data_IF_582771680691
#
_entry.id   IF_582771680691
#
_cell.length_a   1.000
_cell.length_b   1.000
_cell.length_c   1.000
_cell.angle_alpha   90.00
_cell.angle_beta   90.00
_cell.angle_gamma   90.00
#
_symmetry.space_group_name_H-M   'P 1'
#
loop_
_entity.id
_entity.type
_entity.pdbx_description
1 polymer ?
#
# COMPACT_ATOMS: atom_id res chain seq x y z
N UNK A 1 -7.80 6.63 -34.44
CA UNK A 1 -6.93 7.00 -33.10
C UNK A 1 -7.76 6.81 -32.24
N UNK A 2 -7.72 5.87 -31.61
CA UNK A 2 -8.62 5.61 -30.23
C UNK A 2 -8.55 6.42 -28.84
N UNK A 3 -9.42 7.47 -28.12
CA UNK A 3 -9.50 7.94 -27.37
C UNK A 3 -10.49 8.05 -26.51
N UNK A 4 -10.64 8.92 -25.43
CA UNK A 4 -12.06 8.97 -24.40
C UNK A 4 -11.69 10.46 -24.15
N UNK A 5 -12.89 11.02 -24.17
CA UNK A 5 -13.82 11.92 -23.72
C UNK A 5 -13.86 12.29 -22.30
N UNK A 6 -13.37 13.19 -21.26
CA UNK A 6 -13.69 13.06 -19.72
C UNK A 6 -14.09 14.60 -19.70
N UNK A 7 -15.16 15.00 -19.25
CA UNK A 7 -15.65 16.52 -18.63
C UNK A 7 -15.14 16.57 -17.25
N UNK A 8 -14.90 17.68 -16.73
CA UNK A 8 -14.51 18.10 -15.12
C UNK A 8 -15.48 17.52 -13.74
N UNK A 9 -16.87 17.01 -14.38
CA UNK A 9 -17.91 16.80 -13.61
C UNK A 9 -17.75 15.62 -13.73
N UNK A 10 -17.27 14.57 -14.16
CA UNK A 10 -17.22 12.88 -14.33
C UNK A 10 -15.60 12.58 -13.65
N UNK A 11 -14.58 13.78 -13.06
CA UNK A 11 -13.46 13.24 -12.61
C UNK A 11 -13.76 12.63 -11.05
N UNK A 12 -12.88 11.29 -10.63
CA UNK A 12 -13.13 11.19 -9.57
C UNK A 12 -12.08 11.29 -8.15
N UNK A 13 -12.07 11.37 -7.27
CA UNK A 13 -10.96 11.48 -6.52
C UNK A 13 -10.46 12.96 -6.50
N UNK A 14 -9.34 12.71 -6.47
CA UNK A 14 -8.04 13.82 -6.47
C UNK A 14 -8.15 15.29 -7.27
N UNK A 15 -9.17 15.05 -8.21
CA UNK A 15 -9.84 15.92 -9.36
C UNK A 15 -8.73 15.80 -10.41
N UNK A 16 -8.07 15.34 -10.83
CA UNK A 16 -7.01 14.82 -11.65
C UNK A 16 -7.31 14.75 -13.04
N UNK A 17 -6.79 14.96 -14.31
CA UNK A 17 -6.96 14.49 -15.32
C UNK A 17 -5.36 14.18 -16.49
N UNK A 18 -5.39 12.57 -16.24
CA UNK A 18 -4.46 12.06 -16.56
C UNK A 18 -4.77 11.13 -17.77
N UNK A 19 -4.18 11.70 -19.15
CA UNK A 19 -4.66 10.97 -20.08
C UNK A 19 -4.54 9.14 -20.02
N UNK A 20 -3.86 8.77 -19.06
CA UNK A 20 -3.18 7.40 -19.14
C UNK A 20 -4.08 6.94 -18.06
N UNK A 21 -4.63 7.37 -16.88
CA UNK A 21 -5.69 6.95 -16.25
C UNK A 21 -7.35 6.67 -17.07
N UNK A 22 -7.68 7.35 -17.68
CA UNK A 22 -8.83 7.72 -18.53
C UNK A 22 -8.73 7.28 -19.89
N UNK A 23 -7.21 6.10 -19.89
CA UNK A 23 -7.39 5.71 -21.40
C UNK A 23 -8.95 4.60 -21.72
N UNK A 24 -9.49 4.41 -22.99
CA UNK A 24 -10.90 3.57 -22.92
C UNK A 24 -10.84 2.32 -22.75
N UNK A 25 -9.99 1.57 -22.63
CA UNK A 25 -9.87 0.10 -22.18
C UNK A 25 -10.15 0.31 -20.32
N UNK A 26 -9.55 1.52 -19.51
CA UNK A 26 -9.58 1.24 -18.33
C UNK A 26 -11.17 1.46 -18.26
N UNK A 27 -11.66 2.60 -18.29
CA UNK A 27 -13.24 2.91 -18.85
C UNK A 27 -14.12 1.94 -18.75
N UNK A 28 -14.22 1.14 -19.89
CA UNK A 28 -14.86 -0.32 -20.23
C UNK A 28 -14.60 -1.07 -18.78
N UNK A 29 -13.33 -1.24 -17.97
CA UNK A 29 -13.21 -2.19 -17.19
C UNK A 29 -14.01 -1.44 -15.48
N UNK A 30 -13.94 -0.35 -15.65
CA UNK A 30 -14.71 0.53 -14.46
C UNK A 30 -16.02 0.13 -14.72
N UNK A 31 -16.81 0.41 -15.71
CA UNK A 31 -17.89 0.25 -16.18
C UNK A 31 -18.44 -1.49 -15.58
N UNK A 32 -17.61 -2.40 -16.26
CA UNK A 32 -17.80 -3.75 -15.52
C UNK A 32 -18.25 -3.94 -14.24
N UNK A 33 -16.40 -3.32 -14.00
CA UNK A 33 -16.52 -3.45 -12.33
C UNK A 33 -17.54 -2.89 -11.44
N UNK A 34 -18.03 -1.66 -11.83
CA UNK A 34 -19.43 -1.31 -11.21
C UNK A 34 -20.56 -1.99 -11.30
N UNK A 35 -20.94 -2.99 -12.39
CA UNK A 35 -21.76 -3.96 -12.49
C UNK A 35 -22.24 -4.88 -11.03
N UNK A 36 -20.63 -5.55 -10.58
CA UNK A 36 -20.71 -6.55 -9.93
C UNK A 36 -20.77 -5.45 -8.11
N UNK A 37 -21.40 -6.55 -7.17
CA UNK A 37 -21.65 -6.41 -6.39
C UNK A 37 -20.13 -6.15 -5.16
N UNK A 38 -19.47 -4.67 -5.45
CA UNK A 38 -18.24 -4.74 -4.56
C UNK A 38 -18.24 -4.39 -2.67
N UNK A 39 -17.36 -4.58 -2.33
CA UNK A 39 -17.48 -4.23 -0.84
C UNK A 39 -16.03 -3.62 -0.88
N UNK A 40 -16.22 -2.21 0.18
CA UNK A 40 -15.02 -1.30 0.20
C UNK A 40 -14.13 -2.05 1.40
N UNK A 41 -12.92 -1.98 1.28
CA UNK A 41 -11.80 -2.90 1.96
C UNK A 41 -12.18 -1.84 3.58
N UNK A 42 -12.66 -0.80 3.44
CA UNK A 42 -12.72 -0.10 4.24
C UNK A 42 -14.21 -0.38 5.63
N UNK A 43 -14.94 -1.74 4.46
CA UNK A 43 -16.34 -2.26 4.90
C UNK A 43 -15.81 -3.26 6.07
N UNK A 44 -14.55 -4.04 5.32
CA UNK A 44 -14.16 -5.50 5.74
C UNK A 44 -13.26 -5.49 7.04
N UNK A 45 -12.31 -4.43 7.21
CA UNK A 45 -10.94 -4.43 7.84
C UNK A 45 -11.10 -2.97 8.42
N UNK A 46 -11.18 -2.76 9.86
CA UNK A 46 -10.39 -1.27 10.62
C UNK A 46 -9.11 -0.57 10.30
N UNK A 47 -8.27 -1.59 9.72
CA UNK A 47 -6.47 -0.64 9.21
C UNK A 47 -6.15 -1.73 7.66
N UNK A 48 -6.07 -0.05 6.93
CA UNK A 48 -5.70 -0.43 5.84
C UNK A 48 -4.35 1.02 5.59
N UNK A 49 -3.84 0.17 5.72
CA UNK A 49 -2.50 1.21 6.17
C UNK A 49 -0.97 1.30 5.54
N UNK A 50 -0.02 2.19 4.89
CA UNK A 50 1.18 1.75 5.08
C UNK A 50 2.52 1.70 6.10
N UNK A 51 3.56 1.13 6.06
CA UNK A 51 4.95 1.26 6.59
C UNK A 51 5.54 2.67 6.95
N UNK A 52 6.33 3.16 7.55
CA UNK A 52 6.90 4.23 7.58
C UNK A 52 7.86 4.47 6.28
N UNK A 53 7.52 5.71 6.19
CA UNK A 53 8.00 6.01 4.73
C UNK A 53 8.76 7.60 5.31
N UNK A 54 9.77 7.37 5.32
CA UNK A 54 10.82 8.18 6.11
C UNK A 54 12.35 8.09 5.90
N UNK A 55 13.31 8.71 6.19
CA UNK A 55 14.84 8.46 5.87
C UNK A 55 14.94 7.54 7.97
N UNK A 56 15.13 5.97 7.80
CA UNK A 56 15.47 5.27 9.31
C UNK A 56 16.25 4.76 8.95
N UNK A 57 17.34 5.10 8.47
CA UNK A 57 19.35 4.19 7.79
C UNK A 57 19.88 4.68 9.83
N UNK A 58 19.73 5.64 9.94
CA UNK A 58 20.11 6.46 11.26
C UNK A 58 19.93 5.46 12.58
N UNK A 59 18.81 5.12 12.57
CA UNK A 59 18.30 4.09 13.42
C UNK A 59 18.45 2.42 13.30
N UNK A 60 19.63 1.67 12.10
CA UNK A 60 19.52 0.75 11.89
C UNK A 60 20.96 0.16 13.00
N UNK A 61 20.29 -1.11 13.77
CA UNK A 61 21.24 -1.65 14.40
C UNK A 61 21.47 -2.91 14.55
N UNK A 62 22.22 -3.77 14.47
CA UNK A 62 22.63 -5.32 14.56
C UNK A 62 21.73 -6.40 15.24
N UNK A 63 21.09 -5.64 15.95
CA UNK A 63 20.65 -6.29 16.71
C UNK A 63 19.28 -5.41 18.05
N UNK A 64 17.65 -5.98 17.90
CA UNK A 64 16.76 -5.59 18.53
C UNK A 64 15.24 -5.87 18.07
N UNK A 65 14.57 -4.80 17.29
CA UNK A 65 12.91 -5.16 16.61
C UNK A 65 13.62 -5.25 15.21
N UNK A 66 12.95 -6.28 15.06
CA UNK A 66 13.34 -6.40 12.70
C UNK A 66 12.08 -5.90 12.68
N UNK A 67 12.92 -4.90 11.69
CA UNK A 67 12.09 -3.92 10.61
C UNK A 67 12.01 -5.01 9.39
N UNK A 68 11.05 -5.19 8.80
CA UNK A 68 10.54 -5.36 7.68
C UNK A 68 10.32 -4.66 6.79
N UNK A 69 11.01 -5.02 5.01
CA UNK A 69 11.10 -3.87 4.08
C UNK A 69 10.55 -4.36 3.70
N UNK A 70 10.39 -3.52 1.84
CA UNK A 70 9.83 -4.46 0.97
C UNK A 70 10.34 -5.48 0.43
N UNK A 71 12.20 -5.73 0.50
CA UNK A 71 12.95 -6.92 0.35
C UNK A 71 12.68 -7.83 0.99
N UNK A 72 12.21 -8.20 1.79
CA UNK A 72 11.70 -8.94 3.37
C UNK A 72 10.55 -9.63 2.82
N UNK A 73 10.07 -9.22 2.03
CA UNK A 73 8.40 -10.03 1.03
C UNK A 73 8.97 -10.70 0.10
N UNK A 74 8.41 -11.59 0.06
CA UNK A 74 8.98 -12.74 -0.69
C UNK A 74 7.52 -13.41 -1.38
N UNK A 75 7.90 -14.10 -2.92
CA UNK A 75 6.74 -15.00 -3.27
C UNK A 75 6.00 -16.17 -2.18
N UNK A 76 4.74 -15.39 -1.52
CA UNK A 76 4.32 -16.58 -0.34
C UNK A 76 4.69 -16.65 1.04
N UNK A 77 5.68 -15.59 1.36
CA UNK A 77 6.79 -15.97 2.72
C UNK A 77 7.24 -14.53 2.72
N UNK A 78 7.90 -13.98 4.17
CA UNK A 78 8.27 -13.15 4.78
C UNK A 78 9.65 -13.57 5.14
N UNK A 79 11.16 -13.16 4.27
CA UNK A 79 12.38 -13.71 4.64
C UNK A 79 12.75 -12.46 5.66
N UNK A 80 12.53 -13.43 7.40
CA UNK A 80 12.94 -13.08 8.42
C UNK A 80 14.49 -13.43 9.04
N UNK A 81 15.18 -13.47 7.95
CA UNK A 81 16.35 -14.69 8.14
C UNK A 81 17.89 -13.78 7.47
N UNK A 82 17.53 -13.38 6.47
CA UNK A 82 18.92 -12.74 5.32
C UNK A 82 18.32 -11.39 5.08
N UNK A 83 19.65 -10.58 5.14
CA UNK A 83 19.42 -9.19 5.59
C UNK A 83 18.30 -8.48 6.28
N UNK A 84 18.05 -9.10 7.82
CA UNK A 84 17.23 -8.50 8.53
C UNK A 84 17.54 -7.61 9.09
N UNK A 85 17.19 -6.06 9.11
CA UNK A 85 17.57 -4.98 9.71
C UNK A 85 16.69 -4.84 10.71
N UNK A 86 17.63 -4.36 12.49
CA UNK A 86 16.24 -4.29 13.62
C UNK A 86 16.85 -2.75 13.72
N UNK A 87 16.00 -2.39 14.94
CA UNK A 87 15.84 -0.74 15.50
C UNK A 87 15.75 -1.10 17.01
N UNK A 88 15.56 0.16 17.43
CA UNK A 88 16.02 0.08 19.05
C UNK A 88 14.36 0.47 19.18
N UNK A 89 14.26 -0.23 20.61
CA UNK A 89 12.66 -0.24 21.18
C UNK A 89 11.78 1.09 21.36
N UNK A 90 13.14 2.26 21.46
CA UNK A 90 12.31 3.18 21.92
C UNK A 90 11.89 3.75 20.15
N UNK A 91 12.30 3.65 19.34
CA UNK A 91 12.00 4.32 17.96
C UNK A 91 10.99 3.16 17.62
N UNK A 92 10.93 1.49 17.61
CA UNK A 92 9.88 1.32 17.49
C UNK A 92 8.52 1.51 17.98
N UNK A 93 8.79 2.06 19.35
CA UNK A 93 6.95 2.66 19.45
C UNK A 93 6.80 3.92 19.20
N UNK A 94 7.31 4.88 18.60
CA UNK A 94 7.17 5.91 18.26
C UNK A 94 6.36 5.50 16.02
N UNK A 95 7.02 4.08 16.03
CA UNK A 95 6.37 3.37 14.80
C UNK A 95 4.74 2.98 14.99
N UNK A 96 3.88 2.86 16.05
CA UNK A 96 2.83 2.51 16.18
C UNK A 96 1.80 2.09 15.09
N UNK A 97 1.79 3.00 14.04
CA UNK A 97 1.05 2.61 13.22
C UNK A 97 1.48 1.78 11.87
N UNK A 98 2.88 1.32 11.99
CA UNK A 98 3.57 0.44 11.10
C UNK A 98 4.10 -0.61 11.92
N UNK A 99 2.90 -1.08 13.32
CA UNK A 99 3.85 -2.24 13.65
C UNK A 99 2.29 -3.49 13.16
N UNK A 100 2.75 -4.29 12.98
CA UNK A 100 2.19 -5.50 12.11
C UNK A 100 1.98 -6.83 13.19
N UNK A 101 0.87 -7.89 13.42
CA UNK A 101 1.05 -9.08 14.13
C UNK A 101 0.60 -9.91 13.16
N UNK A 102 0.57 -11.26 13.72
CA UNK A 102 0.26 -12.35 13.62
C UNK A 102 -0.85 -12.58 12.78
N UNK A 103 -1.54 -12.90 11.50
CA UNK A 103 -2.99 -12.83 11.09
C UNK A 103 -3.34 -11.86 9.85
N UNK A 104 -1.94 -10.87 9.91
CA UNK A 104 -2.34 -9.27 9.05
C UNK A 104 -1.98 -10.02 7.92
N UNK A 105 -2.35 -9.37 6.51
CA UNK A 105 -2.19 -9.48 5.07
C UNK A 105 -0.74 -7.81 5.15
N UNK A 106 0.17 -8.17 4.32
CA UNK A 106 0.80 -7.75 3.67
C UNK A 106 1.22 -7.72 2.29
#
# INVERSE_FOLDING_TARGET
MIHSIIQKSQLEGAHRLDAEYYQPEYLKYSEQLNRLKLADLNFLTSKVDVGFVSSMVSHFQDKGVPLLRTQNVCEFFIDAENDVVYIDEEFHKKLRKSQIFPGYLL
#
